data_IF_424795671018
#
_entry.id   IF_424795671018
#
_cell.length_a   1.000
_cell.length_b   1.000
_cell.length_c   1.000
_cell.angle_alpha   90.00
_cell.angle_beta   90.00
_cell.angle_gamma   90.00
#
_symmetry.space_group_name_H-M   'P 1'
#
loop_
_entity.id
_entity.type
_entity.pdbx_description
1 polymer ?
#
# COMPACT_ATOMS: atom_id res chain seq x y z
N UNK A 1 -11.87 -10.06 -13.27
CA UNK A 1 -10.34 -10.97 -14.29
C UNK A 1 -9.29 -10.23 -14.05
N UNK A 2 -8.28 -10.26 -13.76
CA UNK A 2 -7.00 -9.46 -13.27
C UNK A 2 -6.76 -8.39 -14.49
N UNK A 3 -6.96 -8.57 -15.72
CA UNK A 3 -7.26 -7.60 -16.85
C UNK A 3 -8.11 -6.21 -16.51
N UNK A 4 -8.96 -6.54 -16.09
CA UNK A 4 -9.80 -5.55 -15.74
C UNK A 4 -9.89 -4.84 -14.78
N UNK A 5 -9.45 -5.32 -13.88
CA UNK A 5 -8.57 -4.92 -12.55
C UNK A 5 -7.62 -3.73 -12.39
N UNK A 6 -6.07 -4.28 -13.64
CA UNK A 6 -5.60 -3.22 -14.22
C UNK A 6 -5.97 -2.05 -14.78
N UNK A 7 -6.68 -2.28 -15.64
CA UNK A 7 -7.64 -1.29 -16.32
C UNK A 7 -8.29 -0.06 -15.30
N UNK A 8 -9.04 -0.49 -14.28
CA UNK A 8 -9.79 0.28 -13.20
C UNK A 8 -9.03 1.08 -12.65
N UNK A 9 -7.86 0.18 -12.41
CA UNK A 9 -6.40 1.10 -11.33
C UNK A 9 -6.11 1.88 -12.06
N UNK A 10 -5.26 1.91 -13.42
CA UNK A 10 -5.13 2.63 -14.41
C UNK A 10 -6.17 4.00 -14.30
N UNK A 11 -7.37 4.13 -14.91
CA UNK A 11 -8.24 5.38 -14.62
C UNK A 11 -8.51 5.79 -13.13
N UNK A 12 -7.63 5.16 -12.28
CA UNK A 12 -7.97 5.73 -10.68
C UNK A 12 -6.74 6.83 -10.99
N UNK A 13 -5.42 6.18 -11.46
CA UNK A 13 -4.38 6.70 -11.76
C UNK A 13 -4.12 8.07 -12.62
N UNK A 14 -4.93 7.92 -13.45
CA UNK A 14 -4.87 9.07 -14.68
C UNK A 14 -5.52 10.56 -13.83
N UNK A 15 -6.59 10.01 -13.08
CA UNK A 15 -7.14 11.07 -12.16
C UNK A 15 -6.30 11.23 -11.19
N UNK A 16 -5.29 11.05 -10.24
CA UNK A 16 -4.66 11.27 -9.38
C UNK A 16 -3.93 12.21 -9.75
N UNK A 17 -3.42 13.73 -8.81
CA UNK A 17 -2.79 14.38 -8.82
C UNK A 17 -1.56 14.61 -7.87
N UNK A 18 -1.98 13.81 -6.97
CA UNK A 18 -1.17 13.50 -5.17
C UNK A 18 0.06 12.94 -5.36
N UNK A 19 0.59 12.60 -3.99
CA UNK A 19 1.47 11.52 -3.35
C UNK A 19 0.82 10.57 -3.85
N UNK A 20 1.66 9.62 -4.07
CA UNK A 20 1.40 7.99 -3.85
C UNK A 20 1.86 7.43 -2.57
N UNK A 21 1.50 7.28 -1.75
CA UNK A 21 1.86 6.83 -0.12
C UNK A 21 1.53 5.45 0.27
N UNK A 22 3.26 4.69 -0.11
CA UNK A 22 3.43 2.91 -0.06
C UNK A 22 3.70 2.72 1.55
N UNK A 23 3.80 1.29 1.48
CA UNK A 23 4.74 0.81 2.89
C UNK A 23 5.65 -0.29 2.09
N UNK A 24 6.53 -0.02 1.67
CA UNK A 24 7.70 -0.84 0.69
C UNK A 24 7.15 -1.64 -0.99
N UNK A 25 6.41 -0.13 -1.41
CA UNK A 25 6.04 0.06 -2.73
C UNK A 25 6.40 -0.08 -3.73
N UNK A 26 7.34 1.09 -3.63
CA UNK A 26 8.47 1.19 -4.22
C UNK A 26 9.37 -0.02 -4.88
N UNK A 27 9.70 -0.97 -3.61
CA UNK A 27 10.26 -2.81 -4.01
C UNK A 27 9.36 -3.63 -4.25
N UNK A 28 8.21 -3.56 -4.42
CA UNK A 28 7.36 -4.78 -4.61
C UNK A 28 6.22 -3.93 -5.80
N UNK A 29 5.18 -3.34 -4.56
CA UNK A 29 3.50 -3.00 -5.10
C UNK A 29 3.80 -2.42 -7.14
N UNK A 30 4.61 -1.16 -6.86
CA UNK A 30 4.68 -0.62 -8.44
C UNK A 30 5.08 -1.39 -9.01
N UNK A 31 6.69 -1.93 -8.80
CA UNK A 31 6.82 -2.44 -10.49
C UNK A 31 6.34 -3.73 -10.54
N UNK A 32 5.65 -4.63 -10.13
CA UNK A 32 4.92 -5.58 -10.03
C UNK A 32 4.07 -5.43 -11.07
N UNK A 33 2.87 -4.32 -10.28
CA UNK A 33 1.99 -3.61 -11.24
C UNK A 33 2.27 -3.14 -12.76
N UNK A 34 3.17 -2.35 -12.92
CA UNK A 34 3.96 -2.12 -14.03
C UNK A 34 4.20 -3.21 -14.54
N UNK A 35 5.08 -4.37 -14.53
CA UNK A 35 5.52 -5.59 -14.97
C UNK A 35 3.94 -6.64 -15.26
N UNK A 36 2.89 -6.57 -14.43
CA UNK A 36 1.58 -6.72 -14.93
C UNK A 36 0.69 -6.49 -16.26
N UNK A 37 0.80 -4.87 -16.13
CA UNK A 37 0.25 -4.13 -17.21
C UNK A 37 1.01 -4.35 -18.36
N UNK A 38 2.21 -4.63 -18.41
CA UNK A 38 3.39 -4.88 -19.37
C UNK A 38 2.73 -6.43 -20.05
N UNK A 39 3.00 -7.39 -19.44
CA UNK A 39 2.76 -8.35 -20.16
C UNK A 39 1.05 -8.59 -20.48
N UNK A 40 -0.36 -8.02 -20.13
CA UNK A 40 -1.51 -7.41 -20.43
C UNK A 40 -1.61 -6.71 -21.61
N UNK A 41 0.16 -5.36 -22.14
CA UNK A 41 -0.11 -4.98 -23.23
C UNK A 41 -0.88 -3.52 -22.68
N UNK A 42 -0.96 -2.95 -21.68
CA UNK A 42 -2.14 -1.71 -20.67
C UNK A 42 -0.54 -1.50 -20.64
N UNK A 43 -0.74 0.64 -21.34
CA UNK A 43 0.26 1.26 -20.83
C UNK A 43 -0.16 1.84 -19.44
N UNK A 44 0.52 2.08 -18.61
CA UNK A 44 0.43 3.14 -17.43
C UNK A 44 0.01 4.30 -17.76
N UNK A 45 -1.38 5.21 -17.11
CA UNK A 45 -1.63 6.33 -17.16
C UNK A 45 -1.22 7.14 -17.14
N UNK A 46 -0.10 7.08 -16.50
CA UNK A 46 0.86 8.32 -16.51
C UNK A 46 2.00 8.30 -15.89
N UNK A 47 3.00 9.14 -16.25
CA UNK A 47 4.36 9.43 -15.88
C UNK A 47 4.52 9.31 -14.65
N UNK A 48 3.73 9.70 -13.80
CA UNK A 48 3.90 9.70 -12.09
C UNK A 48 4.17 8.10 -11.52
N UNK A 49 3.20 7.39 -12.31
CA UNK A 49 2.88 5.91 -11.47
C UNK A 49 4.52 5.56 -12.33
N UNK A 50 5.10 5.44 -13.16
CA UNK A 50 6.07 5.16 -13.42
C UNK A 50 7.51 5.44 -13.40
N UNK A 51 7.52 6.80 -12.33
CA UNK A 51 8.70 7.35 -12.33
C UNK A 51 9.72 6.69 -10.77
N UNK A 52 9.85 5.80 -11.00
CA UNK A 52 10.28 5.00 -9.63
C UNK A 52 11.70 5.44 -9.17
N UNK A 53 12.06 6.72 -9.25
CA UNK A 53 13.49 7.25 -9.05
C UNK A 53 13.53 7.09 -7.04
N UNK A 54 14.78 6.82 -6.55
CA UNK A 54 15.42 6.64 -5.55
C UNK A 54 15.42 8.07 -4.85
N UNK A 55 15.38 7.97 -3.69
CA UNK A 55 15.83 9.76 -2.99
C UNK A 55 15.03 11.11 -3.20
N UNK A 56 13.90 10.32 -3.78
CA UNK A 56 12.25 11.06 -3.63
C UNK A 56 10.94 11.02 -3.02
N UNK A 57 10.74 12.02 -2.68
CA UNK A 57 9.13 11.64 -1.99
C UNK A 57 8.17 11.99 -3.01
N UNK A 58 7.99 12.49 -4.73
CA UNK A 58 7.13 12.95 -5.32
C UNK A 58 7.62 12.00 -6.29
N UNK A 59 7.14 11.33 -7.17
CA UNK A 59 5.38 11.11 -6.94
C UNK A 59 5.21 10.13 -6.00
N UNK A 60 6.23 9.09 -5.68
CA UNK A 60 5.90 8.24 -4.62
C UNK A 60 6.78 8.59 -3.33
N UNK A 61 6.03 8.50 -2.07
CA UNK A 61 6.23 8.84 -0.68
C UNK A 61 6.17 6.88 -0.04
N UNK A 62 7.30 6.01 -0.02
CA UNK A 62 7.39 4.81 0.13
C UNK A 62 7.62 4.85 2.08
N UNK A 63 7.09 4.78 2.94
CA UNK A 63 6.96 4.69 4.20
C UNK A 63 8.46 4.16 4.72
N UNK A 64 8.18 2.86 4.27
CA UNK A 64 9.67 2.45 4.53
C UNK A 64 10.42 2.38 4.16
N UNK A 65 11.13 2.50 3.10
CA UNK A 65 12.60 3.33 2.38
C UNK A 65 12.70 4.51 3.03
N UNK A 66 11.83 5.49 3.37
CA UNK A 66 12.11 6.56 3.77
C UNK A 66 12.19 6.55 5.78
N UNK A 67 11.80 6.14 6.25
CA UNK A 67 12.28 5.70 7.55
C UNK A 67 13.05 5.00 8.13
N UNK A 68 13.39 3.98 7.51
CA UNK A 68 14.66 3.37 7.61
C UNK A 68 16.17 4.00 6.72
N UNK A 69 15.94 5.24 5.96
CA UNK A 69 16.70 5.61 5.11
C UNK A 69 17.48 4.85 4.43
N UNK A 70 16.45 4.29 3.34
CA UNK A 70 17.03 3.37 2.15
C UNK A 70 17.65 2.10 2.44
N UNK A 71 18.00 1.75 3.83
CA UNK A 71 18.64 0.38 4.67
C UNK A 71 17.51 -0.44 4.84
N UNK A 72 17.07 -1.03 4.15
CA UNK A 72 15.58 -1.69 4.13
C UNK A 72 16.07 -3.38 4.97
N UNK A 73 17.65 -3.59 5.88
CA UNK A 73 18.21 -4.60 6.67
C UNK A 73 17.81 -4.81 8.11
N UNK A 74 17.10 -3.49 8.24
CA UNK A 74 16.71 -3.12 9.41
C UNK A 74 15.19 -2.97 9.29
N UNK A 75 14.61 -3.08 7.87
CA UNK A 75 13.22 -2.50 8.09
C UNK A 75 12.40 -3.79 8.65
N UNK A 76 11.19 -3.22 9.54
CA UNK A 76 9.90 -4.02 10.18
C UNK A 76 9.27 -4.36 9.32
N UNK A 77 7.86 -5.10 9.51
CA UNK A 77 6.94 -5.43 8.60
C UNK A 77 6.17 -3.96 9.44
N UNK A 78 4.94 -3.76 8.38
CA UNK A 78 3.95 -2.90 8.67
C UNK A 78 3.48 -3.08 9.84
N UNK A 79 2.76 -4.14 10.32
CA UNK A 79 2.10 -4.32 11.58
C UNK A 79 2.45 -4.31 13.35
N UNK A 80 4.27 -5.07 12.57
CA UNK A 80 5.22 -4.41 14.20
C UNK A 80 5.70 -2.96 14.31
N UNK A 81 5.78 -2.47 13.33
CA UNK A 81 6.10 -0.84 12.95
C UNK A 81 4.65 0.17 13.36
N UNK A 82 3.61 -0.57 13.24
CA UNK A 82 2.19 -0.19 13.50
C UNK A 82 2.05 0.09 15.06
N UNK A 83 2.44 -1.60 15.75
CA UNK A 83 2.24 -1.53 16.94
C UNK A 83 3.37 -0.89 17.81
N UNK A 84 4.25 -0.82 17.85
CA UNK A 84 5.27 0.38 17.96
C UNK A 84 5.06 1.81 17.85
N UNK A 85 4.16 2.16 16.66
CA UNK A 85 3.62 3.56 17.21
C UNK A 85 2.50 3.53 17.81
N UNK A 86 1.77 2.76 18.48
CA UNK A 86 0.29 2.41 19.02
C UNK A 86 -1.13 2.52 17.94
N UNK A 87 -0.37 2.41 16.71
CA UNK A 87 -1.47 2.46 16.02
C UNK A 87 -2.73 1.45 15.93
N UNK A 88 -3.86 1.42 15.83
CA UNK A 88 -5.07 0.23 15.75
C UNK A 88 -4.64 -0.89 14.57
N UNK A 89 -4.27 -1.71 14.90
CA UNK A 89 -3.93 -3.17 14.01
C UNK A 89 -4.77 -3.89 14.14
N UNK A 90 -5.44 -4.37 12.91
CA UNK A 90 -6.16 -5.68 13.14
C UNK A 90 -5.85 -6.94 13.72
N UNK A 91 -5.79 -6.82 15.10
CA UNK A 91 -5.09 -8.26 15.55
C UNK A 91 -5.45 -9.32 14.96
N UNK A 92 -4.88 -10.07 14.49
CA UNK A 92 -4.36 -11.26 13.38
C UNK A 92 -5.32 -12.16 12.84
N UNK A 93 -5.74 -11.27 12.26
CA UNK A 93 -7.19 -11.81 10.92
C UNK A 93 -6.66 -12.51 9.95
N UNK A 94 -5.75 -12.06 9.45
CA UNK A 94 -4.50 -12.49 8.28
C UNK A 94 -3.59 -11.94 8.21
N UNK A 95 -2.26 -12.82 7.73
CA UNK A 95 -1.20 -12.54 7.57
C UNK A 95 -0.74 -12.35 6.01
N UNK A 96 0.23 -11.95 4.85
CA UNK A 96 0.34 -11.69 3.97
C UNK A 96 0.61 -13.50 3.02
N UNK A 97 1.76 -14.33 3.77
CA UNK A 97 1.62 -15.61 3.39
C UNK A 97 0.27 -16.54 3.58
N UNK A 98 -0.59 -15.73 4.18
CA UNK A 98 -1.83 -16.82 4.69
C UNK A 98 -3.04 -16.37 3.25
N UNK A 99 -2.89 -14.85 2.65
CA UNK A 99 -3.56 -14.51 1.72
C UNK A 99 -4.25 -15.88 0.83
N UNK A 100 -3.16 -16.29 -0.08
CA UNK A 100 -3.69 -17.28 -1.08
C UNK A 100 -4.41 -18.27 -0.75
N UNK A 101 -4.27 -19.29 1.16
CA UNK A 101 -4.88 -20.08 1.21
C UNK A 101 -6.48 -19.09 2.19
N UNK A 102 -6.51 -18.01 2.12
CA UNK A 102 -8.04 -17.89 2.09
C UNK A 102 -8.71 -17.03 1.05
N UNK A 103 -7.91 -17.19 -0.29
CA UNK A 103 -8.20 -16.89 -1.31
C UNK A 103 -8.84 -18.36 -1.77
N UNK A 104 -8.50 -19.20 -1.54
CA UNK A 104 -8.64 -20.90 -2.09
C UNK A 104 -10.24 -21.11 -1.37
N UNK A 105 -9.97 -20.79 -0.17
CA UNK A 105 -11.06 -20.71 0.82
C UNK A 105 -12.61 -19.93 0.97
N UNK A 106 -12.69 -19.01 -0.26
CA UNK A 106 -13.37 -17.99 -0.84
C UNK A 106 -13.56 -17.00 0.36
N UNK A 107 -12.51 -16.64 0.94
CA UNK A 107 -12.88 -16.09 2.48
C UNK A 107 -12.23 -14.44 1.97
N UNK A 108 -13.35 -13.94 0.74
CA UNK A 108 -13.41 -12.43 0.63
C UNK A 108 -13.22 -11.42 1.11
N UNK A 109 -13.95 -11.48 2.27
CA UNK A 109 -14.17 -10.18 3.20
C UNK A 109 -12.80 -10.18 3.96
N UNK A 110 -12.62 -11.37 4.20
CA UNK A 110 -11.23 -11.12 5.22
C UNK A 110 -10.20 -10.73 4.55
N UNK A 111 -9.75 -10.81 2.86
CA UNK A 111 -8.98 -10.08 2.32
C UNK A 111 -9.11 -8.83 2.12
N UNK A 112 -10.14 -8.23 1.73
CA UNK A 112 -11.06 -7.24 1.60
C UNK A 112 -10.60 -6.14 2.41
N UNK A 113 -11.27 -7.09 3.70
CA UNK A 113 -10.72 -5.98 5.27
C UNK A 113 -9.07 -6.11 5.58
N UNK A 114 -8.23 -7.07 4.96
CA UNK A 114 -6.88 -6.93 5.89
C UNK A 114 -6.42 -5.72 4.53
N UNK A 115 -6.86 -5.66 3.24
CA UNK A 115 -6.03 -4.64 2.38
C UNK A 115 -6.31 -3.57 2.67
N UNK A 116 -7.64 -2.81 3.34
CA UNK A 116 -8.18 -1.85 3.54
C UNK A 116 -7.21 -1.24 4.77
N UNK A 117 -7.37 -2.48 5.62
CA UNK A 117 -6.57 -1.90 7.10
C UNK A 117 -4.78 -1.68 6.54
N UNK A 118 -4.34 -2.87 6.29
CA UNK A 118 -3.02 -2.12 5.22
C UNK A 118 -2.92 -1.06 4.83
N UNK A 119 -3.87 -0.60 4.25
CA UNK A 119 -3.94 0.86 3.57
C UNK A 119 -4.06 2.04 4.43
N UNK A 120 -5.18 1.77 5.63
CA UNK A 120 -5.32 2.52 6.62
C UNK A 120 -4.06 3.16 8.03
N UNK A 121 -3.57 1.73 8.03
CA UNK A 121 -2.18 1.72 8.41
C UNK A 121 -1.10 2.59 8.30
N UNK A 122 -0.49 2.61 6.60
CA UNK A 122 0.08 3.15 5.93
C UNK A 122 -0.06 4.42 5.83
N UNK A 123 -1.25 5.19 5.84
CA UNK A 123 -1.54 6.34 5.67
C UNK A 123 -1.38 6.82 7.35
N UNK A 124 -1.66 6.04 8.45
CA UNK A 124 -1.49 6.73 9.74
C UNK A 124 -0.24 6.91 9.97
N UNK A 125 0.56 5.63 9.90
CA UNK A 125 2.37 5.50 9.96
C UNK A 125 2.89 7.02 9.32
N UNK A 126 2.38 7.25 7.90
CA UNK A 126 2.67 8.30 7.22
C UNK A 126 2.69 9.55 7.71
N UNK A 127 1.01 9.99 8.32
CA UNK A 127 0.45 11.09 9.38
C UNK A 127 1.46 11.43 10.37
N UNK A 128 1.38 10.15 11.34
CA UNK A 128 2.40 10.51 12.68
C UNK A 128 3.95 10.34 12.41
N UNK A 129 4.73 9.95 11.94
CA UNK A 129 5.98 9.98 11.42
C UNK A 129 6.40 11.32 10.58
N UNK A 130 5.91 11.38 9.64
CA UNK A 130 6.71 12.20 8.49
C UNK A 130 5.73 13.81 8.45
N UNK A 131 4.24 13.62 9.10
CA UNK A 131 3.23 14.82 9.34
C UNK A 131 3.13 15.48 10.89
N UNK A 132 3.82 14.64 11.60
CA UNK A 132 3.66 14.42 13.09
C UNK A 132 2.10 15.22 13.74
N UNK A 133 1.02 14.56 12.69
CA UNK A 133 0.10 14.85 13.17
C UNK A 133 -0.59 13.17 13.84
N UNK A 134 -1.60 13.57 14.83
CA UNK A 134 -2.37 12.91 15.38
C UNK A 134 -3.00 11.71 14.87
N UNK A 135 -2.62 10.36 14.82
CA UNK A 135 -3.45 9.42 14.25
C UNK A 135 -4.88 9.67 13.71
N UNK A 136 -5.59 8.94 12.80
CA UNK A 136 -6.77 8.99 12.41
C UNK A 136 -7.21 7.45 13.57
N UNK A 137 -8.45 7.52 14.16
CA UNK A 137 -8.83 6.79 14.80
C UNK A 137 -9.53 5.36 14.27
N UNK A 138 -9.46 4.17 14.54
CA UNK A 138 -10.03 3.22 13.96
C UNK A 138 -11.35 3.40 13.67
N UNK A 139 -12.29 4.37 14.76
CA UNK A 139 -13.75 4.51 14.33
C UNK A 139 -14.24 5.66 13.65
N UNK A 140 -13.16 5.95 12.75
CA UNK A 140 -13.43 6.77 11.47
C UNK A 140 -13.09 6.50 10.39
N UNK A 141 -12.80 4.85 10.54
CA UNK A 141 -12.52 4.67 9.54
C UNK A 141 -13.53 4.34 8.19
N UNK A 142 -13.56 4.63 7.26
CA UNK A 142 -14.88 4.33 5.84
C UNK A 142 -14.20 3.12 4.98
N UNK A 143 -14.32 2.16 5.22
CA UNK A 143 -13.92 0.76 4.26
C UNK A 143 -14.98 0.88 3.38
N UNK A 144 -14.70 -0.07 2.57
CA UNK A 144 -15.98 -0.74 1.21
C UNK A 144 -16.98 -1.43 1.83
N UNK A 145 -18.23 -0.68 1.44
CA UNK A 145 -19.42 -1.75 1.36
C UNK A 145 -19.49 -3.02 0.85
#
# INVERSE_FOLDING_TARGET
DEYQILIEFNKIVDKHQGIYIHYNGLNFDIPFIIQRMSYHGISPAGVRLTNLRRYITDPHFDVMMLYYNWDLSRALPLGILAELHGLPNPKNELSGDKVYAAYQKGEWDKIVHYCEFDTATTLNLWRKMFLYLPIIPEEKYHFSQ
#
